data_IF_652378704709
#
_entry.id   IF_652378704709
#
_cell.length_a   1.000
_cell.length_b   1.000
_cell.length_c   1.000
_cell.angle_alpha   90.00
_cell.angle_beta   90.00
_cell.angle_gamma   90.00
#
_symmetry.space_group_name_H-M   'P 1'
#
loop_
_entity.id
_entity.type
_entity.pdbx_description
1 polymer ?
#
# COMPACT_ATOMS: atom_id res chain seq x y z
N UNK A 1 68.58 -4.14 75.39
CA UNK A 1 68.58 -4.81 74.64
C UNK A 1 67.20 -5.43 73.79
N UNK A 2 67.27 -4.79 72.40
CA UNK A 2 65.90 -5.12 72.22
C UNK A 2 67.02 -4.78 70.14
N UNK A 3 66.84 -5.80 69.29
CA UNK A 3 67.33 -5.81 68.56
C UNK A 3 66.09 -5.26 66.75
N UNK A 4 66.50 -4.07 66.37
CA UNK A 4 65.82 -3.82 65.38
C UNK A 4 66.05 -4.16 63.99
N UNK A 5 64.94 -4.98 63.50
CA UNK A 5 65.40 -5.56 62.04
C UNK A 5 64.27 -4.76 61.54
N UNK A 6 65.08 -3.76 60.48
CA UNK A 6 64.72 -3.00 58.71
C UNK A 6 64.13 -4.47 58.21
N UNK A 7 62.65 -3.89 57.87
CA UNK A 7 61.78 -4.11 56.61
C UNK A 7 61.85 -3.54 55.26
N UNK A 8 62.81 -3.93 54.58
CA UNK A 8 62.22 -3.32 53.13
C UNK A 8 61.44 -3.72 52.48
N UNK A 9 60.46 -2.49 52.41
CA UNK A 9 59.35 -2.83 51.68
C UNK A 9 59.24 -2.53 49.97
N UNK A 10 59.39 -3.40 49.06
CA UNK A 10 59.54 -2.82 47.93
C UNK A 10 58.19 -2.46 47.30
N UNK A 11 58.09 -1.52 46.61
CA UNK A 11 56.52 -1.34 45.93
C UNK A 11 57.02 -1.47 44.77
N UNK A 12 55.74 -2.80 44.48
CA UNK A 12 55.86 -3.02 42.74
C UNK A 12 54.51 -2.06 41.93
N UNK A 13 55.31 -1.04 41.46
CA UNK A 13 54.43 -0.23 40.63
C UNK A 13 53.50 -0.90 39.08
N UNK A 14 52.46 -1.65 39.18
CA UNK A 14 51.93 -2.29 38.39
C UNK A 14 50.79 -1.17 37.89
N UNK A 15 51.86 -0.83 36.52
CA UNK A 15 51.21 0.16 35.59
C UNK A 15 49.86 -0.75 34.71
N UNK A 16 48.49 -0.02 35.32
CA UNK A 16 47.12 -0.52 34.72
C UNK A 16 47.32 -0.12 33.29
N UNK A 17 47.82 -0.53 31.91
CA UNK A 17 47.03 0.48 30.65
C UNK A 17 45.55 0.37 30.46
N UNK A 18 44.41 0.98 30.75
CA UNK A 18 43.78 1.23 30.21
C UNK A 18 43.25 1.43 28.47
N UNK A 19 43.03 -0.34 28.51
CA UNK A 19 42.26 -0.09 26.61
C UNK A 19 41.19 0.57 26.83
N UNK A 20 40.58 1.73 26.17
CA UNK A 20 39.75 2.47 25.63
C UNK A 20 39.05 1.85 24.56
N UNK A 21 38.13 0.88 25.01
CA UNK A 21 37.32 0.01 23.38
C UNK A 21 36.52 1.30 23.19
N UNK A 22 36.22 2.10 22.04
CA UNK A 22 35.59 2.97 21.43
C UNK A 22 34.65 1.91 20.43
N UNK A 23 33.61 1.74 21.38
CA UNK A 23 32.76 1.07 20.77
C UNK A 23 32.13 2.04 19.38
N UNK A 24 32.16 1.57 18.36
CA UNK A 24 31.69 2.39 17.03
C UNK A 24 30.32 1.88 16.74
N UNK A 25 29.25 2.65 17.88
CA UNK A 25 27.66 2.31 17.42
C UNK A 25 27.43 2.43 16.12
N UNK A 26 27.28 1.38 15.28
CA UNK A 26 26.72 1.44 13.58
C UNK A 26 25.34 2.09 14.14
N UNK A 27 25.04 3.02 13.47
CA UNK A 27 23.37 3.32 13.74
C UNK A 27 22.93 2.76 12.02
N UNK A 28 21.77 1.72 12.65
CA UNK A 28 21.29 1.04 11.48
C UNK A 28 20.29 1.54 11.00
N UNK A 29 20.52 2.54 9.70
CA UNK A 29 19.71 2.87 9.38
C UNK A 29 18.51 1.82 8.82
N UNK A 30 17.21 2.43 9.66
CA UNK A 30 15.96 1.03 8.98
C UNK A 30 15.26 2.14 8.26
N UNK A 31 15.89 1.62 6.74
CA UNK A 31 15.03 2.52 5.90
C UNK A 31 13.71 1.53 6.11
N UNK A 32 12.39 2.89 6.65
CA UNK A 32 11.10 2.39 6.41
C UNK A 32 11.21 2.37 4.82
N UNK A 33 10.57 1.28 4.78
CA UNK A 33 9.68 0.39 3.41
C UNK A 33 8.60 1.16 3.34
N UNK A 34 8.55 2.61 2.65
CA UNK A 34 7.52 3.20 2.29
C UNK A 34 6.48 2.09 2.01
N UNK A 35 5.02 1.93 2.70
CA UNK A 35 4.24 1.40 2.16
C UNK A 35 3.56 1.81 1.00
N UNK A 36 3.30 1.51 -0.33
CA UNK A 36 2.89 1.38 -1.73
C UNK A 36 1.73 0.56 -1.76
N UNK A 37 0.65 1.44 -2.25
CA UNK A 37 -0.63 0.64 -3.10
C UNK A 37 -0.18 1.21 -4.64
N UNK A 38 -0.28 -0.13 -4.92
CA UNK A 38 0.08 -0.62 -6.63
C UNK A 38 -1.41 -0.12 -7.19
N UNK A 39 -1.48 0.40 -8.56
CA UNK A 39 -2.56 0.12 -9.64
C UNK A 39 -2.06 0.12 -10.97
N UNK A 40 -2.12 -1.44 -11.51
CA UNK A 40 -1.51 -1.77 -12.79
C UNK A 40 -2.54 -1.64 -13.76
N UNK A 41 -2.23 -2.50 -15.30
CA UNK A 41 -2.86 -2.73 -15.94
C UNK A 41 -3.09 -4.38 -16.25
N UNK A 42 -4.12 -4.99 -16.99
CA UNK A 42 -3.81 -6.26 -17.65
C UNK A 42 -5.31 -6.27 -18.85
N UNK A 43 -4.68 -6.99 -19.92
CA UNK A 43 -6.07 -7.74 -20.42
C UNK A 43 -6.77 -8.67 -19.91
N UNK A 44 -8.36 -7.69 -20.39
CA UNK A 44 -9.50 -9.08 -19.58
C UNK A 44 -10.58 -8.97 -21.11
N UNK A 45 -10.34 -10.33 -21.21
CA UNK A 45 -10.76 -10.89 -22.61
C UNK A 45 -11.54 -9.41 -23.13
N UNK A 46 -12.84 -9.44 -23.55
CA UNK A 46 -13.22 -8.03 -24.78
C UNK A 46 -13.35 -6.77 -23.71
N UNK A 47 -12.87 -6.40 -22.62
CA UNK A 47 -12.81 -5.71 -22.52
C UNK A 47 -11.55 -5.08 -22.63
N UNK A 48 -10.91 -5.42 -23.24
CA UNK A 48 -9.32 -4.80 -23.69
C UNK A 48 -8.21 -4.87 -22.18
N UNK A 49 -7.70 -3.83 -22.23
CA UNK A 49 -6.78 -2.98 -21.18
C UNK A 49 -7.56 -2.41 -19.95
N UNK A 50 -7.72 -3.26 -18.58
CA UNK A 50 -8.47 -2.51 -17.87
C UNK A 50 -7.40 -2.20 -16.21
N UNK A 51 -7.63 -1.65 -15.58
CA UNK A 51 -7.01 -1.12 -14.49
C UNK A 51 -7.23 -2.64 -13.44
N UNK A 52 -6.06 -2.72 -12.50
CA UNK A 52 -5.82 -4.05 -11.73
C UNK A 52 -5.25 -3.23 -10.68
N UNK A 53 -5.20 -4.17 -9.34
CA UNK A 53 -4.58 -3.93 -8.11
C UNK A 53 -2.91 -4.69 -8.40
N UNK A 54 -2.53 -4.72 -7.26
CA UNK A 54 -0.96 -5.28 -7.15
C UNK A 54 -1.06 -7.19 -7.69
N UNK A 55 -2.54 -7.51 -6.78
CA UNK A 55 -2.60 -9.05 -7.16
C UNK A 55 -3.22 -9.42 -8.73
N UNK A 56 -3.13 -8.73 -9.50
CA UNK A 56 -3.83 -8.50 -10.71
C UNK A 56 -5.77 -8.59 -10.49
N UNK A 57 -5.98 -8.33 -9.43
CA UNK A 57 -7.55 -8.50 -9.55
C UNK A 57 -8.57 -6.81 -9.88
N UNK A 58 -9.75 -7.26 -10.63
CA UNK A 58 -9.73 -6.13 -11.56
C UNK A 58 -10.49 -4.92 -10.46
N UNK A 59 -10.03 -3.75 -10.95
CA UNK A 59 -10.72 -2.43 -10.37
C UNK A 59 -11.69 -1.75 -10.77
N UNK A 60 -12.67 -2.01 -10.24
CA UNK A 60 -14.28 -1.15 -10.65
C UNK A 60 -14.27 0.61 -10.07
N UNK A 61 -15.30 1.07 -10.85
CA UNK A 61 -15.53 2.46 -10.60
C UNK A 61 -17.49 2.03 -10.17
N UNK A 62 -17.64 3.04 -9.37
CA UNK A 62 -19.30 2.57 -8.89
C UNK A 62 -19.69 4.09 -9.33
N UNK A 63 -20.54 3.64 -10.25
CA UNK A 63 -21.17 5.02 -10.54
C UNK A 63 -22.33 5.99 -9.66
N UNK A 64 -22.73 5.38 -8.34
CA UNK A 64 -23.08 6.71 -7.86
C UNK A 64 -21.78 7.87 -6.76
N UNK A 65 -20.77 7.22 -6.81
CA UNK A 65 -19.23 7.77 -6.49
C UNK A 65 -19.23 9.33 -7.12
N UNK A 66 -20.08 9.85 -7.67
CA UNK A 66 -19.92 11.27 -8.56
C UNK A 66 -18.73 11.96 -8.15
N UNK A 67 -17.79 12.05 -8.91
CA UNK A 67 -16.89 12.95 -8.74
C UNK A 67 -15.73 13.15 -7.19
N UNK A 68 -14.78 11.84 -7.06
CA UNK A 68 -14.18 11.61 -5.50
C UNK A 68 -14.83 11.56 -4.52
N UNK A 69 -15.88 11.31 -4.35
CA UNK A 69 -17.18 11.00 -3.24
C UNK A 69 -17.43 9.26 -3.27
N UNK A 70 -16.82 8.72 -1.92
CA UNK A 70 -16.93 7.67 -2.17
C UNK A 70 -18.52 7.23 -1.34
N UNK A 71 -19.70 6.43 -1.76
CA UNK A 71 -20.82 5.72 -1.36
C UNK A 71 -21.09 4.83 -0.80
N UNK A 72 -19.73 3.88 -1.82
CA UNK A 72 -20.43 2.25 -1.26
C UNK A 72 -19.63 2.14 0.42
N UNK A 73 -20.31 2.51 1.04
CA UNK A 73 -20.04 1.92 2.46
C UNK A 73 -20.52 0.63 3.40
N UNK A 74 -20.29 0.24 4.15
CA UNK A 74 -20.95 -0.85 5.22
C UNK A 74 -20.90 -2.10 4.42
N UNK A 75 -22.35 -2.30 4.09
CA UNK A 75 -22.67 -3.82 3.66
C UNK A 75 -22.21 -3.79 1.78
N UNK A 76 -22.15 -3.04 1.57
CA UNK A 76 -21.73 -2.50 -0.18
C UNK A 76 -20.04 -2.59 0.16
N UNK A 77 -19.38 -2.03 1.05
CA UNK A 77 -18.22 -2.18 0.74
C UNK A 77 -17.13 -4.09 1.71
N UNK A 78 -18.67 -4.38 1.87
CA UNK A 78 -17.75 -5.88 2.04
C UNK A 78 -18.35 -6.79 0.87
N UNK A 79 -19.01 -6.19 -0.18
CA UNK A 79 -19.42 -7.28 -1.27
C UNK A 79 -18.31 -6.48 -2.78
N UNK A 80 -17.85 -4.94 -2.50
CA UNK A 80 -17.35 -4.49 -2.85
C UNK A 80 -15.80 -3.17 -2.21
N UNK A 81 -15.23 -3.99 -1.74
CA UNK A 81 -13.70 -3.34 -1.12
C UNK A 81 -12.98 -2.28 -1.44
N UNK A 82 -13.19 -0.80 -0.90
CA UNK A 82 -12.24 -0.04 -1.64
C UNK A 82 -10.84 -0.22 -1.33
N UNK A 83 -10.21 0.21 -2.73
CA UNK A 83 -8.74 0.03 -2.11
C UNK A 83 -8.47 1.28 -1.80
N UNK A 84 -8.07 1.33 -0.42
CA UNK A 84 -7.31 1.87 1.27
C UNK A 84 -5.99 2.33 0.48
N UNK A 85 -5.83 3.64 0.81
CA UNK A 85 -5.02 4.60 0.79
C UNK A 85 -3.83 4.61 2.27
N UNK A 86 -3.02 3.17 2.85
CA UNK A 86 -2.75 3.71 4.64
C UNK A 86 -2.01 4.88 4.72
N UNK A 87 -2.11 5.83 5.66
CA UNK A 87 -1.50 6.87 5.88
C UNK A 87 0.00 6.51 5.65
N UNK A 88 0.81 7.52 5.08
CA UNK A 88 1.92 7.81 4.60
C UNK A 88 1.97 6.58 3.46
N UNK A 89 1.37 5.86 3.08
CA UNK A 89 1.71 5.64 1.92
C UNK A 89 1.30 6.01 0.43
N UNK A 90 2.18 5.61 -0.52
CA UNK A 90 1.87 6.30 -1.86
C UNK A 90 1.12 5.71 -2.89
N UNK A 91 0.56 5.92 -3.86
CA UNK A 91 0.36 5.35 -4.83
C UNK A 91 1.47 4.88 -6.00
N UNK A 92 1.30 4.12 -6.29
CA UNK A 92 2.42 3.74 -7.72
C UNK A 92 1.51 3.08 -9.27
N UNK A 93 1.82 3.85 -10.28
CA UNK A 93 1.20 3.76 -11.47
C UNK A 93 2.06 2.66 -11.87
N UNK A 94 1.56 0.96 -12.58
CA UNK A 94 2.42 0.70 -13.24
C UNK A 94 1.89 0.17 -14.51
N UNK A 95 2.63 -0.34 -15.38
CA UNK A 95 1.81 -0.85 -16.56
C UNK A 95 1.38 0.37 -17.47
N UNK A 96 0.41 0.37 -18.33
CA UNK A 96 -0.57 1.40 -18.93
C UNK A 96 -0.73 2.41 -17.96
N UNK A 97 -1.35 2.08 -16.85
CA UNK A 97 -1.80 3.24 -15.83
C UNK A 97 -1.19 4.62 -15.51
N UNK A 98 -1.91 5.61 -15.95
CA UNK A 98 -1.01 6.84 -16.18
C UNK A 98 -0.85 7.89 -14.17
N UNK A 99 0.14 7.89 -14.20
CA UNK A 99 0.02 8.36 -12.65
C UNK A 99 -0.51 9.75 -12.75
N UNK A 100 -0.73 10.45 -13.04
CA UNK A 100 -1.25 11.91 -13.48
C UNK A 100 -2.55 11.57 -13.36
N UNK A 101 -3.80 10.38 -13.14
CA UNK A 101 -5.25 10.20 -13.09
C UNK A 101 -4.79 9.63 -11.53
N UNK A 102 -4.24 9.40 -11.06
CA UNK A 102 -4.06 8.53 -9.43
C UNK A 102 -4.41 9.61 -8.69
N UNK A 103 -4.98 9.59 -7.47
CA UNK A 103 -4.99 10.25 -6.43
C UNK A 103 -5.65 9.68 -5.32
N UNK A 104 -6.66 10.08 -4.33
CA UNK A 104 -6.81 9.74 -3.15
C UNK A 104 -8.33 10.84 -2.68
N UNK A 105 -9.02 9.82 -2.28
CA UNK A 105 -10.55 10.41 -1.53
C UNK A 105 -10.69 10.38 -0.10
N UNK A 106 -11.17 10.73 0.56
CA UNK A 106 -11.86 10.30 2.18
C UNK A 106 -12.94 9.57 2.11
N UNK A 107 -12.75 8.20 2.64
CA UNK A 107 -13.53 7.48 2.96
C UNK A 107 -14.08 7.88 3.80
N UNK A 108 -15.89 7.79 3.97
CA UNK A 108 -16.71 7.65 5.44
C UNK A 108 -16.41 7.21 6.63
N UNK A 109 -16.23 5.76 5.92
CA UNK A 109 -15.72 4.54 6.87
C UNK A 109 -14.43 4.65 7.52
N UNK A 110 -13.37 6.11 7.03
CA UNK A 110 -12.46 6.02 7.75
C UNK A 110 -11.20 6.09 6.40
N UNK A 111 -10.17 7.07 7.14
CA UNK A 111 -8.73 6.69 6.00
C UNK A 111 -9.11 7.78 4.74
N UNK A 112 -8.64 6.99 3.42
CA UNK A 112 -8.60 6.86 2.44
C UNK A 112 -8.69 6.39 1.74
N UNK A 113 -9.22 6.67 0.12
CA UNK A 113 -9.45 5.49 -1.10
C UNK A 113 -8.97 5.99 -2.13
N UNK A 114 -8.29 4.80 -2.90
CA UNK A 114 -7.11 5.81 -4.11
C UNK A 114 -8.36 6.00 -4.82
N UNK A 115 -7.85 6.59 -6.00
CA UNK A 115 -8.80 7.32 -7.04
C UNK A 115 -8.37 7.16 -8.16
N UNK A 116 -8.64 7.31 -9.47
CA UNK A 116 -8.15 6.96 -10.90
C UNK A 116 -9.56 7.54 -11.72
N UNK A 117 -8.40 9.22 -12.39
CA UNK A 117 -9.44 10.15 -13.06
C UNK A 117 -10.54 10.52 -12.16
N UNK A 118 -10.50 10.79 -10.60
CA UNK A 118 -11.89 11.31 -10.20
C UNK A 118 -12.35 10.35 -9.32
N UNK A 119 -12.44 8.71 -9.96
CA UNK A 119 -13.46 7.55 -9.58
C UNK A 119 -12.61 6.71 -8.55
N UNK A 120 -13.46 6.85 -7.28
CA UNK A 120 -13.27 5.92 -5.97
C UNK A 120 -12.96 4.42 -6.72
N UNK A 121 -11.76 3.45 -6.85
CA UNK A 121 -11.41 2.56 -6.86
C UNK A 121 -11.87 0.80 -5.65
N UNK A 122 -12.70 0.45 -6.42
CA UNK A 122 -12.88 -1.07 -5.73
C UNK A 122 -12.45 -2.34 -6.45
N UNK A 123 -12.53 -2.99 -5.33
CA UNK A 123 -12.28 -4.86 -6.10
C UNK A 123 -13.65 -5.71 -5.47
N UNK A 124 -14.23 -6.55 -6.70
CA UNK A 124 -14.94 -6.88 -6.28
C UNK A 124 -14.99 -8.58 -5.84
N UNK A 125 -15.66 -9.43 -4.74
CA UNK A 125 -15.56 -10.80 -3.88
C UNK A 125 -15.37 -11.43 -4.63
N UNK A 126 -16.36 -11.47 -5.71
CA UNK A 126 -16.49 -12.78 -6.87
C UNK A 126 -15.77 -12.69 -7.54
N UNK A 127 -14.46 -11.50 -8.14
CA UNK A 127 -13.30 -11.67 -8.92
C UNK A 127 -12.09 -12.68 -8.24
N UNK A 128 -12.25 -13.71 -8.21
CA UNK A 128 -11.83 -15.15 -7.08
C UNK A 128 -10.37 -15.07 -7.66
N UNK A 129 -9.60 -14.36 -9.17
CA UNK A 129 -7.93 -14.90 -9.60
C UNK A 129 -7.97 -13.60 -10.64
N UNK A 130 -7.02 -13.22 -11.29
CA UNK A 130 -6.63 -11.96 -12.19
C UNK A 130 -7.57 -12.95 -13.31
N UNK A 131 -7.55 -11.79 -14.21
CA UNK A 131 -8.02 -11.76 -15.71
C UNK A 131 -9.79 -12.19 -15.37
N UNK A 132 -10.36 -12.12 -14.26
CA UNK A 132 -11.87 -12.57 -13.90
C UNK A 132 -12.12 -10.53 -14.15
N UNK A 133 -13.35 -10.38 -14.06
CA UNK A 133 -13.85 -9.53 -14.41
C UNK A 133 -15.40 -9.25 -14.03
N UNK A 134 -15.98 -9.99 -13.42
CA UNK A 134 -17.68 -10.48 -13.08
C UNK A 134 -18.35 -9.52 -12.32
N UNK A 135 -17.74 -8.59 -12.30
CA UNK A 135 -18.32 -7.07 -11.81
C UNK A 135 -18.78 -6.14 -13.05
N UNK A 136 -18.50 -6.35 -13.75
CA UNK A 136 -18.27 -5.55 -15.77
C UNK A 136 -20.29 -5.63 -15.42
N UNK A 137 -20.69 -4.26 -15.37
CA UNK A 137 -22.09 -4.12 -15.97
C UNK A 137 -23.46 -4.51 -15.32
N UNK A 138 -22.73 -5.22 -13.47
CA UNK A 138 -23.60 -5.41 -12.45
C UNK A 138 -24.31 -4.30 -11.98
N UNK A 139 -25.84 -4.09 -11.84
CA UNK A 139 -26.38 -3.02 -11.15
C UNK A 139 -26.29 -4.05 -9.34
N UNK A 140 -25.96 -3.75 -9.07
CA UNK A 140 -25.80 -3.88 -7.34
C UNK A 140 -25.28 -2.99 -6.06
N UNK A 141 -26.11 -2.78 -5.07
CA UNK A 141 -25.73 -1.86 -3.87
C UNK A 141 -26.44 -0.44 -4.51
N UNK A 142 -27.16 -0.20 -4.93
CA UNK A 142 -27.76 0.96 -5.83
C UNK A 142 -27.53 1.65 -7.03
N UNK A 143 -26.89 0.64 -7.76
CA UNK A 143 -26.40 1.32 -8.51
C UNK A 143 -25.06 0.29 -9.98
N UNK A 144 -24.78 1.16 -10.71
CA UNK A 144 -23.91 0.31 -11.87
C UNK A 144 -22.36 0.48 -11.72
N UNK A 145 -21.53 -1.00 -11.91
CA UNK A 145 -20.09 -1.12 -11.81
C UNK A 145 -19.63 -1.34 -12.61
N UNK A 146 -18.92 -0.04 -12.93
CA UNK A 146 -17.83 -0.80 -14.20
C UNK A 146 -16.47 -0.94 -14.38
N UNK A 147 -15.82 -1.40 -15.03
CA UNK A 147 -14.06 -1.11 -15.31
C UNK A 147 -13.77 0.22 -15.79
N UNK A 148 -12.46 0.52 -15.74
CA UNK A 148 -11.89 1.93 -15.89
C UNK A 148 -10.47 1.18 -16.77
N UNK A 149 -10.78 2.02 -17.82
CA UNK A 149 -9.50 1.61 -19.26
C UNK A 149 -8.23 2.76 -18.28
N UNK A 150 -6.74 2.27 -19.09
CA UNK A 150 -5.96 3.12 -18.63
C UNK A 150 -5.80 4.00 -19.05
N UNK A 151 -6.59 5.10 -19.84
CA UNK A 151 -6.67 6.29 -20.35
C UNK A 151 -8.11 7.04 -19.09
N UNK A 152 -8.37 5.96 -18.47
CA UNK A 152 -9.52 7.25 -17.49
C UNK A 152 -11.04 6.52 -18.35
N UNK A 153 -11.15 6.23 -19.15
CA UNK A 153 -12.26 6.01 -19.82
C UNK A 153 -13.24 5.17 -18.78
N UNK A 154 -14.40 5.00 -18.89
CA UNK A 154 -15.24 4.17 -18.12
C UNK A 154 -15.86 3.22 -19.46
N UNK A 155 -15.38 1.99 -19.24
CA UNK A 155 -15.82 0.65 -20.16
C UNK A 155 -17.27 0.28 -19.96
N UNK A 156 -18.52 0.82 -20.65
CA UNK A 156 -19.73 0.44 -20.33
C UNK A 156 -20.44 -1.10 -21.13
N UNK A 157 -19.71 -1.39 -21.83
CA UNK A 157 -19.57 -2.64 -22.36
C UNK A 157 -20.01 -4.06 -21.71
N UNK A 158 -20.73 -4.98 -21.80
CA UNK A 158 -20.90 -6.00 -20.82
C UNK A 158 -19.71 -6.65 -21.18
N UNK A 159 -18.95 -7.37 -20.10
CA UNK A 159 -18.53 -8.70 -20.50
C UNK A 159 -18.85 -9.35 -21.15
N UNK A 160 -18.38 -9.79 -22.16
CA UNK A 160 -18.79 -11.37 -23.32
C UNK A 160 -18.98 -12.07 -21.85
N UNK A 161 -19.91 -13.29 -21.42
CA UNK A 161 -20.44 -14.59 -21.22
C UNK A 161 -19.49 -15.82 -22.02
#
# INVERSE_FOLDING_TARGET
MQRTRCLLIVVLSAAFASLLVTSSAVASTRTASSKSVVVSTRKVGKLGTVLVNSKGLTLYMFVPDKHKRVTCVKTCAVVWPPVKLPAGAKVVAKGMAKKKLLASDRDPAGGRVVTYDGWPLYTYVSDAKPGMATGQAVNLNGGLWYVIAPSGKVIRTKAAT
#
